data_IF_010567906447
#
_entry.id   IF_010567906447
#
_cell.length_a   1.000
_cell.length_b   1.000
_cell.length_c   1.000
_cell.angle_alpha   90.00
_cell.angle_beta   90.00
_cell.angle_gamma   90.00
#
_symmetry.space_group_name_H-M   'P 1'
#
loop_
_entity.id
_entity.type
_entity.pdbx_description
1 polymer ?
#
# COMPACT_ATOMS: atom_id res chain seq x y z
N UNK A 1 -3.74 -3.69 -12.04
CA UNK A 1 -3.86 -4.95 -11.37
C UNK A 1 -4.40 -6.03 -12.38
N UNK A 2 -4.84 -5.55 -13.42
CA UNK A 2 -5.28 -7.51 -14.59
C UNK A 2 -3.95 -7.80 -15.15
N UNK A 3 -2.84 -7.90 -14.35
CA UNK A 3 -2.01 -8.38 -14.70
C UNK A 3 -2.00 -10.16 -14.40
N UNK A 4 -0.79 -10.96 -14.73
CA UNK A 4 -1.06 -12.35 -14.47
C UNK A 4 -0.62 -12.76 -12.96
N UNK A 5 0.55 -11.69 -12.52
CA UNK A 5 0.61 -12.03 -10.83
C UNK A 5 -0.66 -11.52 -10.60
N UNK A 6 -1.30 -10.17 -10.62
CA UNK A 6 -2.71 -10.04 -10.10
C UNK A 6 -3.88 -10.76 -9.66
N UNK A 7 -3.97 -11.18 -11.55
CA UNK A 7 -4.59 -12.62 -11.45
C UNK A 7 -4.62 -13.32 -10.86
N UNK A 8 -3.53 -14.22 -10.58
CA UNK A 8 -3.12 -15.54 -9.14
C UNK A 8 -3.81 -15.43 -8.69
N UNK A 9 -3.19 -13.70 -7.54
CA UNK A 9 -3.44 -13.80 -6.57
C UNK A 9 -4.70 -13.75 -6.17
N UNK A 10 -5.46 -12.73 -6.95
CA UNK A 10 -6.79 -13.17 -6.42
C UNK A 10 -7.55 -14.62 -6.71
N UNK A 11 -7.22 -15.46 -7.59
CA UNK A 11 -7.62 -16.53 -8.01
C UNK A 11 -7.36 -17.42 -6.58
N UNK A 12 -6.07 -16.99 -5.80
CA UNK A 12 -5.93 -18.07 -4.68
C UNK A 12 -6.38 -17.30 -3.24
N UNK A 13 -7.00 -15.99 -3.29
CA UNK A 13 -7.55 -15.27 -2.25
C UNK A 13 -9.24 -15.67 -2.64
N UNK A 14 -9.42 -16.04 -3.61
CA UNK A 14 -10.92 -16.77 -4.49
C UNK A 14 -10.94 -18.40 -3.49
N UNK A 15 -10.33 -19.17 -3.85
CA UNK A 15 -9.37 -20.36 -3.34
C UNK A 15 -9.66 -19.98 -1.73
N UNK A 16 -8.88 -19.15 -1.28
CA UNK A 16 -8.86 -19.03 0.97
C UNK A 16 -10.70 -18.84 1.03
N UNK A 17 -11.56 -18.26 0.60
CA UNK A 17 -12.64 -17.80 0.91
C UNK A 17 -13.34 -18.90 0.70
N UNK A 18 -13.51 -19.66 -0.31
CA UNK A 18 -13.86 -20.91 -0.37
C UNK A 18 -14.34 -22.10 0.50
N UNK A 19 -12.81 -22.21 0.67
CA UNK A 19 -12.45 -22.90 2.44
C UNK A 19 -12.73 -22.37 3.30
N UNK A 20 -13.76 -21.16 3.35
CA UNK A 20 -14.26 -20.74 4.98
C UNK A 20 -15.59 -20.55 4.43
N UNK A 21 -16.66 -20.89 3.36
CA UNK A 21 -18.05 -21.05 2.70
C UNK A 21 -18.38 -19.88 2.31
N UNK A 22 -17.09 -18.84 1.85
CA UNK A 22 -17.36 -17.36 1.09
C UNK A 22 -17.20 -17.87 -0.10
N UNK A 23 -18.03 -17.27 -1.38
CA UNK A 23 -18.30 -17.79 -2.97
C UNK A 23 -17.70 -15.93 -3.02
N UNK A 24 -16.73 -15.98 -3.87
CA UNK A 24 -16.45 -15.09 -4.83
C UNK A 24 -16.21 -15.08 -6.09
N UNK A 25 -16.45 -13.89 -6.92
CA UNK A 25 -16.61 -13.87 -8.44
C UNK A 25 -15.40 -13.01 -8.36
N UNK A 26 -14.45 -12.72 -10.00
CA UNK A 26 -13.33 -11.92 -9.73
C UNK A 26 -13.46 -11.31 -11.00
N UNK A 27 -13.45 -9.81 -11.02
CA UNK A 27 -13.86 -8.84 -11.44
C UNK A 27 -12.47 -7.95 -12.12
N UNK A 28 -12.54 -8.24 -13.29
CA UNK A 28 -10.73 -7.77 -13.85
C UNK A 28 -11.58 -6.15 -14.50
N UNK A 29 -10.83 -5.25 -14.85
CA UNK A 29 -10.43 -3.83 -15.31
C UNK A 29 -9.83 -3.58 -15.94
N UNK A 30 -9.48 -2.66 -16.84
CA UNK A 30 -8.40 -1.83 -16.92
C UNK A 30 -8.35 -0.57 -15.97
N UNK A 31 -6.66 -0.12 -15.70
CA UNK A 31 -6.81 0.79 -14.92
C UNK A 31 -7.65 1.81 -14.95
N UNK A 32 -7.70 2.68 -15.20
CA UNK A 32 -8.74 3.73 -15.35
C UNK A 32 -10.56 3.48 -14.78
N UNK A 33 -10.79 2.20 -15.60
CA UNK A 33 -12.48 2.07 -14.96
C UNK A 33 -12.21 1.27 -13.87
N UNK A 34 -10.90 0.65 -13.32
CA UNK A 34 -10.27 0.42 -11.86
C UNK A 34 -10.52 1.59 -10.39
N UNK A 35 -9.87 2.58 -11.47
CA UNK A 35 -9.97 3.52 -10.15
C UNK A 35 -10.86 4.36 -10.13
N UNK A 36 -11.78 4.34 -11.04
CA UNK A 36 -13.38 4.90 -11.05
C UNK A 36 -14.52 3.63 -10.05
N UNK A 37 -14.18 2.55 -10.00
CA UNK A 37 -14.82 1.55 -9.33
C UNK A 37 -14.55 1.73 -7.83
N UNK A 38 -13.12 2.10 -7.93
CA UNK A 38 -12.94 2.22 -6.11
C UNK A 38 -12.92 3.32 -6.11
N UNK A 39 -12.75 4.28 -6.73
CA UNK A 39 -13.35 5.44 -6.14
C UNK A 39 -14.89 5.57 -5.96
N UNK A 40 -15.29 4.95 -6.54
CA UNK A 40 -16.82 4.95 -5.65
C UNK A 40 -16.96 4.22 -4.98
N UNK A 41 -16.49 3.39 -4.23
CA UNK A 41 -16.64 1.92 -2.87
C UNK A 41 -17.70 0.75 -3.97
N UNK A 42 -17.18 0.82 -5.36
CA UNK A 42 -18.38 -0.42 -6.11
C UNK A 42 -17.90 -1.67 -6.20
N UNK A 43 -17.45 -2.14 -4.91
CA UNK A 43 -16.74 -3.27 -4.50
C UNK A 43 -16.68 -4.12 -2.85
N UNK A 44 -16.58 -5.33 -2.77
CA UNK A 44 -16.44 -6.03 -1.55
C UNK A 44 -15.26 -5.84 -1.03
N UNK A 45 -14.49 -6.63 -1.98
CA UNK A 45 -12.72 -6.56 -1.71
C UNK A 45 -11.94 -6.08 -2.59
N UNK A 46 -10.64 -5.47 -2.77
CA UNK A 46 -10.36 -5.15 -3.67
C UNK A 46 -8.68 -4.77 -3.82
N UNK A 47 -7.70 -5.39 -4.56
CA UNK A 47 -6.72 -5.21 -4.92
C UNK A 47 -5.69 -4.01 -4.82
N UNK A 48 -5.26 -3.41 -3.41
CA UNK A 48 -4.89 -2.29 -3.91
C UNK A 48 -3.43 -2.16 -3.64
N UNK A 49 -2.15 -1.21 -3.95
CA UNK A 49 -0.98 -1.08 -3.80
C UNK A 49 -0.61 0.54 -3.48
N UNK A 50 0.16 0.78 -2.71
CA UNK A 50 0.62 2.42 -2.86
C UNK A 50 2.46 2.48 -2.80
N UNK A 51 2.79 3.41 -3.41
CA UNK A 51 4.17 3.35 -2.99
C UNK A 51 4.16 4.95 -2.05
N UNK A 52 4.80 4.65 -1.53
CA UNK A 52 5.22 6.14 -0.51
C UNK A 52 6.22 6.86 -0.85
N UNK A 53 6.07 8.11 -0.72
CA UNK A 53 6.61 9.09 -1.44
C UNK A 53 7.53 9.77 -0.91
N UNK A 54 7.61 10.21 0.43
CA UNK A 54 8.55 10.31 1.38
C UNK A 54 9.45 9.83 2.57
N UNK A 55 8.81 8.45 2.37
CA UNK A 55 9.68 7.34 3.58
C UNK A 55 9.42 7.67 4.89
N UNK A 56 8.23 8.14 4.87
CA UNK A 56 7.70 8.19 6.46
C UNK A 56 6.46 7.40 6.78
N UNK A 57 6.03 6.68 7.62
CA UNK A 57 4.99 5.95 7.32
C UNK A 57 3.37 6.61 7.56
N UNK A 58 3.60 8.02 7.76
CA UNK A 58 2.02 8.74 7.64
C UNK A 58 1.69 8.75 6.45
N UNK A 59 3.15 8.63 5.10
CA UNK A 59 2.50 8.71 3.45
C UNK A 59 1.10 7.34 3.81
N UNK A 60 1.91 5.82 4.27
CA UNK A 60 0.58 5.04 4.11
C UNK A 60 -0.75 4.98 5.06
N UNK A 61 -0.14 5.43 6.28
CA UNK A 61 -1.68 5.50 7.48
C UNK A 61 -2.68 6.56 7.18
N UNK A 62 -2.10 7.73 6.27
CA UNK A 62 -3.42 8.54 5.69
C UNK A 62 -3.80 7.80 4.91
N UNK A 63 -3.79 6.91 3.89
CA UNK A 63 -4.80 5.92 3.11
C UNK A 63 -6.00 5.70 3.98
N UNK A 64 -6.28 5.81 5.62
CA UNK A 64 -7.12 5.18 5.67
C UNK A 64 -8.07 6.24 6.81
N UNK A 65 -7.38 7.23 6.82
CA UNK A 65 -7.73 8.58 7.43
C UNK A 65 -8.05 9.75 6.60
N UNK A 66 -8.01 9.69 5.27
CA UNK A 66 -8.54 10.80 4.07
C UNK A 66 -9.91 10.93 4.26
N UNK A 67 -10.22 11.52 4.05
CA UNK A 67 -12.05 11.64 4.09
C UNK A 67 -12.24 11.62 2.20
N UNK A 68 -11.56 11.42 1.46
CA UNK A 68 -11.34 11.54 -0.18
C UNK A 68 -11.21 9.92 -0.07
N UNK A 69 -12.22 9.09 -0.94
CA UNK A 69 -12.12 7.89 -0.83
C UNK A 69 -11.56 7.20 -2.23
N UNK A 70 -11.08 8.51 -3.28
CA UNK A 70 -9.87 8.06 -4.04
C UNK A 70 -8.61 7.74 -3.18
N UNK A 71 -8.20 8.18 -2.39
CA UNK A 71 -7.27 7.55 -1.23
C UNK A 71 -7.55 6.50 -0.59
N UNK A 72 -8.60 6.96 0.75
CA UNK A 72 -9.22 6.20 1.59
C UNK A 72 -9.83 4.93 1.18
N UNK A 73 -9.29 4.03 0.25
CA UNK A 73 -10.56 2.89 -0.72
C UNK A 73 -10.68 2.10 0.14
N UNK A 74 -10.56 2.15 1.64
CA UNK A 74 -10.83 1.41 2.76
C UNK A 74 -11.96 1.60 3.22
N UNK A 75 -12.98 3.23 3.07
CA UNK A 75 -13.77 3.97 3.49
C UNK A 75 -13.97 3.50 4.73
N UNK A 76 -12.47 4.08 5.58
CA UNK A 76 -11.84 3.80 6.93
C UNK A 76 -12.31 5.21 7.39
N UNK A 77 -13.44 4.77 8.57
CA UNK A 77 -13.63 6.56 9.21
C UNK A 77 -13.79 6.67 11.11
N UNK A 78 -13.06 5.46 11.20
CA UNK A 78 -12.77 5.17 12.71
C UNK A 78 -11.52 6.76 13.46
N UNK A 79 -12.70 7.20 14.35
CA UNK A 79 -11.66 8.26 15.02
C UNK A 79 -10.81 8.21 15.61
N UNK A 80 -10.54 6.80 16.17
CA UNK A 80 -9.74 6.50 17.25
C UNK A 80 -8.19 6.50 16.51
N UNK A 81 -8.08 6.15 15.38
CA UNK A 81 -7.49 5.80 14.23
C UNK A 81 -6.56 7.36 13.85
N UNK A 82 -7.95 8.27 13.52
CA UNK A 82 -7.61 9.64 13.24
C UNK A 82 -6.87 10.28 14.29
N UNK A 83 -7.00 10.15 15.64
CA UNK A 83 -6.84 11.05 16.80
C UNK A 83 -5.22 10.33 16.70
N UNK A 84 -4.79 8.89 16.48
CA UNK A 84 -3.29 8.50 16.80
C UNK A 84 -2.66 9.35 15.43
N UNK A 85 -3.58 8.84 14.19
CA UNK A 85 -2.51 9.47 13.60
C UNK A 85 -2.15 11.44 13.27
N UNK A 86 -3.26 11.88 14.11
CA UNK A 86 -2.60 13.39 14.64
C UNK A 86 -2.03 13.36 15.52
N UNK A 87 -1.77 12.36 16.52
CA UNK A 87 -0.69 12.78 17.70
C UNK A 87 0.97 12.22 17.17
N UNK A 88 0.67 11.25 15.95
CA UNK A 88 1.96 10.54 15.56
C UNK A 88 2.61 11.82 14.47
N UNK A 89 1.76 12.50 13.85
CA UNK A 89 2.45 13.74 13.12
C UNK A 89 2.94 14.78 14.19
N UNK A 90 2.35 14.62 15.22
CA UNK A 90 2.78 16.39 15.96
C UNK A 90 3.96 15.70 16.95
N UNK A 91 4.26 14.14 16.93
CA UNK A 91 5.40 13.27 17.65
C UNK A 91 6.88 13.71 16.93
N UNK A 92 7.95 14.54 17.59
CA UNK A 92 9.15 13.85 16.68
C UNK A 92 9.46 12.25 16.85
N UNK A 93 10.38 12.42 15.60
CA UNK A 93 10.65 11.08 15.41
C UNK A 93 12.00 10.63 16.26
N UNK A 94 11.26 8.93 16.54
CA UNK A 94 12.18 8.46 17.60
C UNK A 94 10.92 7.43 18.14
N UNK A 95 11.29 6.50 19.41
CA UNK A 95 10.60 5.42 20.03
C UNK A 95 8.99 5.72 20.49
N UNK A 96 9.05 6.46 20.79
CA UNK A 96 7.64 7.43 21.00
C UNK A 96 6.37 7.69 19.69
N UNK A 97 7.10 7.82 18.94
CA UNK A 97 6.49 7.77 17.46
C UNK A 97 6.30 6.66 16.76
N UNK A 98 7.30 5.61 16.81
CA UNK A 98 7.44 4.61 16.37
C UNK A 98 5.84 3.86 17.38
N UNK A 99 6.02 3.71 18.53
CA UNK A 99 5.03 2.86 18.97
C UNK A 99 3.54 3.52 18.94
N UNK A 100 3.56 4.83 18.50
CA UNK A 100 1.93 4.72 17.92
C UNK A 100 1.52 4.45 16.67
N UNK A 101 2.48 4.48 15.79
CA UNK A 101 2.61 3.59 14.62
C UNK A 101 2.07 2.20 14.66
N UNK A 102 2.53 1.65 15.27
CA UNK A 102 2.83 0.15 16.03
C UNK A 102 1.95 -0.30 16.66
N UNK A 103 0.67 0.56 17.28
CA UNK A 103 -0.37 0.28 17.66
C UNK A 103 -1.62 0.50 16.56
N UNK A 104 -1.37 1.49 15.55
CA UNK A 104 -2.23 1.41 14.46
C UNK A 104 -2.04 0.52 13.60
N UNK A 105 -0.91 -0.13 13.36
CA UNK A 105 -0.81 -1.24 12.72
C UNK A 105 -1.76 -2.42 13.30
N UNK A 106 -1.56 -2.80 14.35
CA UNK A 106 -2.15 -3.73 15.62
C UNK A 106 -3.40 -3.59 15.28
N UNK A 107 -4.23 -1.99 15.29
CA UNK A 107 -5.57 -2.09 15.10
C UNK A 107 -5.77 -2.21 13.56
N UNK A 108 -5.19 -2.02 12.65
CA UNK A 108 -5.75 -2.32 11.45
C UNK A 108 -5.80 -3.66 11.67
N UNK A 109 -5.07 -4.94 11.59
CA UNK A 109 -4.98 -5.94 11.84
C UNK A 109 -6.16 -6.72 12.28
N UNK A 110 -6.52 -5.85 13.87
CA UNK A 110 -7.79 -6.48 14.33
C UNK A 110 -8.84 -6.55 14.12
N UNK A 111 -8.81 -5.43 13.15
CA UNK A 111 -10.00 -4.88 12.54
C UNK A 111 -10.43 -5.27 11.23
N UNK A 112 -8.87 -5.84 10.80
CA UNK A 112 -9.09 -6.59 9.26
C UNK A 112 -9.57 -5.42 7.75
N UNK A 113 -9.09 -4.44 8.34
CA UNK A 113 -9.23 -3.03 7.56
C UNK A 113 -8.24 -3.24 6.34
N UNK A 114 -7.07 -3.79 6.48
CA UNK A 114 -6.06 -4.16 5.37
C UNK A 114 -5.66 -5.20 5.53
N UNK A 115 -5.54 -6.45 4.49
CA UNK A 115 -4.63 -7.49 4.57
C UNK A 115 -3.63 -7.10 3.60
N UNK A 116 -2.51 -6.80 4.50
CA UNK A 116 -1.22 -6.66 4.03
C UNK A 116 -0.85 -8.19 3.31
N UNK A 117 -0.16 -8.35 2.07
CA UNK A 117 0.01 -9.37 1.08
C UNK A 117 1.76 -9.47 1.00
N UNK A 118 2.18 -8.24 0.69
CA UNK A 118 3.38 -8.42 -0.12
C UNK A 118 4.15 -6.77 -0.24
N UNK A 119 5.32 -6.82 0.28
CA UNK A 119 6.34 -5.72 -0.28
C UNK A 119 6.63 -5.86 -1.52
N UNK A 120 6.85 -4.91 -2.30
CA UNK A 120 7.73 -4.80 -3.80
C UNK A 120 9.50 -4.78 -3.20
N UNK A 121 9.99 -5.49 -3.78
CA UNK A 121 11.69 -5.45 -3.81
C UNK A 121 12.04 -4.26 -5.36
N UNK A 122 12.41 -3.73 -5.12
CA UNK A 122 13.18 -2.39 -6.13
C UNK A 122 14.25 -3.00 -6.77
N UNK A 123 14.25 -3.92 -7.95
CA UNK A 123 15.64 -4.45 -8.26
C UNK A 123 15.92 -3.44 -9.50
N UNK A 124 17.06 -3.18 -9.74
CA UNK A 124 18.11 -2.54 -10.85
C UNK A 124 19.24 -3.66 -10.95
N UNK A 125 19.64 -3.58 -12.65
CA UNK A 125 20.04 -4.35 -12.86
C UNK A 125 21.34 -3.22 -13.66
N UNK A 126 22.54 -3.57 -13.93
CA UNK A 126 23.24 -2.29 -14.84
C UNK A 126 24.95 -3.39 -14.92
N UNK A 127 25.29 -2.24 -15.94
CA UNK A 127 26.48 -2.87 -16.36
C UNK A 127 27.56 -2.73 -15.44
N UNK A 128 29.02 -3.87 -15.13
CA UNK A 128 30.03 -3.54 -14.01
C UNK A 128 30.36 -2.32 -14.49
N UNK A 129 30.61 -1.53 -15.27
CA UNK A 129 31.34 -0.27 -15.96
C UNK A 129 30.66 0.32 -15.27
N UNK A 130 29.34 0.73 -15.06
CA UNK A 130 28.64 2.04 -14.80
C UNK A 130 28.59 1.86 -12.79
N UNK A 131 29.53 3.01 -12.48
CA UNK A 131 29.74 3.51 -11.02
C UNK A 131 28.64 4.40 -10.50
N UNK A 132 28.65 4.34 -9.30
CA UNK A 132 27.64 5.57 -8.54
C UNK A 132 26.41 5.27 -8.52
N UNK A 133 25.97 3.99 -9.07
CA UNK A 133 24.43 4.03 -9.68
C UNK A 133 23.93 3.80 -7.77
N UNK A 134 23.04 4.65 -7.49
CA UNK A 134 22.02 4.24 -6.05
C UNK A 134 20.74 3.85 -6.48
N UNK A 135 19.71 2.68 -6.19
CA UNK A 135 18.90 2.20 -6.36
C UNK A 135 18.19 3.14 -4.66
N UNK A 136 17.01 3.91 -5.66
CA UNK A 136 15.80 4.27 -4.18
C UNK A 136 15.13 4.00 -3.88
N UNK A 137 14.62 4.15 -2.85
CA UNK A 137 13.45 3.34 -2.21
C UNK A 137 12.38 3.42 -2.88
N UNK A 138 12.14 4.56 -3.09
CA UNK A 138 10.96 5.21 -3.65
C UNK A 138 10.62 4.87 -5.19
N UNK A 139 11.72 4.04 -6.13
CA UNK A 139 11.83 3.67 -7.46
C UNK A 139 12.46 4.75 -8.07
N UNK A 140 12.95 5.95 -7.20
CA UNK A 140 13.21 7.43 -8.38
C UNK A 140 14.11 6.80 -8.73
N UNK A 141 15.10 7.41 -10.10
CA UNK A 141 16.30 6.99 -10.38
C UNK A 141 17.24 8.49 -10.75
N UNK A 142 17.99 8.29 -9.74
CA UNK A 142 18.38 9.66 -9.48
C UNK A 142 20.35 9.43 -10.20
N UNK A 143 20.50 10.07 -11.29
CA UNK A 143 21.34 9.44 -12.00
C UNK A 143 22.86 10.56 -12.39
N UNK A 144 22.70 11.59 -11.03
CA UNK A 144 23.87 12.93 -10.89
C UNK A 144 25.43 12.60 -10.57
N UNK A 145 25.33 11.62 -9.61
CA UNK A 145 26.65 11.19 -9.99
C UNK A 145 27.36 9.38 -10.34
N UNK A 146 26.13 9.62 -11.49
CA UNK A 146 26.26 7.58 -12.08
C UNK A 146 27.35 8.03 -13.21
N UNK A 147 28.03 7.65 -13.38
CA UNK A 147 29.01 7.78 -14.35
C UNK A 147 29.44 6.03 -14.82
N UNK A 148 29.86 6.42 -16.73
CA UNK A 148 30.26 4.76 -17.17
C UNK A 148 31.80 5.34 -17.47
N UNK A 149 32.57 4.04 -17.16
CA UNK A 149 33.62 4.26 -17.41
C UNK A 149 34.36 2.73 -18.15
#
# INVERSE_FOLDING_TARGET
YNTATGQTLAEALQGYYEKVGVTCSIDSYDWTTYKEKVGTGDYDVCLYGWIGDNGDPDNFMNLLASEDIEINVAQNSDEEFNTMLAEAASTPNGEERNAIYAQMEQKIADECVWLPISHQENLSAYLSNVHNYIAHPTGNVFLSQTYKQ
#
